data_IF_190257567837
#
_entry.id   IF_190257567837
#
_cell.length_a   1.000
_cell.length_b   1.000
_cell.length_c   1.000
_cell.angle_alpha   90.00
_cell.angle_beta   90.00
_cell.angle_gamma   90.00
#
_symmetry.space_group_name_H-M   'P 1'
#
loop_
_entity.id
_entity.type
_entity.pdbx_description
1 polymer ?
#
# COMPACT_ATOMS: atom_id res chain seq x y z
N UNK A 1 -10.23 3.27 -28.58
CA UNK A 1 -9.65 2.87 -27.51
C UNK A 1 -9.66 1.24 -28.07
N UNK A 2 -8.85 0.42 -28.43
CA UNK A 2 -8.81 -1.05 -28.64
C UNK A 2 -9.18 -1.35 -27.02
N UNK A 3 -10.18 -2.45 -26.66
CA UNK A 3 -10.61 -2.95 -25.35
C UNK A 3 -9.11 -3.86 -25.35
N UNK A 4 -8.84 -3.87 -23.79
CA UNK A 4 -7.74 -4.09 -23.35
C UNK A 4 -7.93 -5.62 -22.97
N UNK A 5 -7.25 -6.73 -23.56
CA UNK A 5 -7.05 -8.29 -23.04
C UNK A 5 -6.15 -8.42 -21.71
N UNK A 6 -6.45 -9.34 -21.17
CA UNK A 6 -5.97 -9.75 -20.11
C UNK A 6 -4.40 -10.13 -20.51
N UNK A 7 -4.08 -11.16 -21.55
CA UNK A 7 -2.75 -11.30 -22.09
C UNK A 7 -1.96 -9.97 -22.37
N UNK A 8 -2.83 -8.52 -22.68
CA UNK A 8 -1.77 -7.77 -22.61
C UNK A 8 -1.31 -7.02 -21.70
N UNK A 9 -1.80 -7.07 -20.50
CA UNK A 9 -2.00 -6.78 -19.00
C UNK A 9 -1.20 -7.34 -18.12
N UNK A 10 -1.47 -8.79 -17.91
CA UNK A 10 -0.90 -9.61 -17.26
C UNK A 10 1.00 -9.28 -16.53
N UNK A 11 1.41 -8.94 -17.25
CA UNK A 11 2.95 -8.29 -17.00
C UNK A 11 2.56 -7.45 -15.81
N UNK A 12 1.88 -6.53 -15.96
CA UNK A 12 1.46 -5.62 -14.85
C UNK A 12 1.22 -6.07 -13.28
N UNK A 13 0.74 -7.42 -13.38
CA UNK A 13 0.16 -8.08 -12.42
C UNK A 13 1.23 -9.01 -11.77
N UNK A 14 2.53 -9.16 -12.38
CA UNK A 14 3.36 -10.34 -11.89
C UNK A 14 4.48 -9.48 -11.07
N UNK A 15 4.23 -10.26 -9.52
CA UNK A 15 4.79 -9.65 -8.24
C UNK A 15 5.95 -10.07 -8.53
N UNK A 16 6.89 -10.80 -9.84
CA UNK A 16 8.49 -10.63 -9.73
C UNK A 16 8.86 -9.34 -10.44
N UNK A 17 8.26 -8.82 -11.49
CA UNK A 17 8.31 -7.93 -12.12
C UNK A 17 7.67 -5.98 -11.52
N UNK A 18 6.68 -6.30 -10.88
CA UNK A 18 6.22 -4.87 -10.33
C UNK A 18 6.64 -4.78 -9.03
N UNK A 19 7.33 -5.21 -8.61
CA UNK A 19 7.50 -5.03 -7.31
C UNK A 19 8.93 -4.10 -6.90
N UNK A 20 9.10 -3.42 -7.88
CA UNK A 20 10.30 -2.56 -7.96
C UNK A 20 10.22 -0.87 -7.65
N UNK A 21 8.76 -0.52 -7.66
CA UNK A 21 8.20 0.68 -8.04
C UNK A 21 6.65 0.59 -6.90
N UNK A 22 6.61 1.64 -6.67
CA UNK A 22 5.49 2.40 -5.65
C UNK A 22 3.89 1.92 -6.18
N UNK A 23 2.98 0.98 -6.10
CA UNK A 23 1.76 1.14 -7.10
C UNK A 23 0.99 2.24 -6.71
N UNK A 24 1.15 3.00 -5.44
CA UNK A 24 0.11 3.53 -5.10
C UNK A 24 0.75 5.29 -4.80
N UNK A 25 0.38 6.38 -5.47
CA UNK A 25 1.10 7.29 -4.79
C UNK A 25 -0.54 8.79 -4.70
N UNK A 26 -0.29 9.24 -3.43
CA UNK A 26 -0.93 10.31 -2.76
C UNK A 26 0.17 11.14 -3.08
N UNK A 27 -0.39 12.27 -4.17
CA UNK A 27 0.21 13.92 -3.98
C UNK A 27 -0.18 14.69 -2.98
N UNK A 28 0.23 15.69 -2.95
CA UNK A 28 0.64 16.95 -1.94
C UNK A 28 -0.85 16.65 -0.68
N UNK A 29 0.77 16.01 -0.02
CA UNK A 29 0.39 15.12 1.60
C UNK A 29 1.06 15.64 2.22
N UNK A 30 0.86 15.62 3.26
CA UNK A 30 1.53 16.37 4.78
C UNK A 30 2.22 15.60 5.74
N UNK A 31 3.32 15.89 6.77
CA UNK A 31 3.70 15.37 7.92
C UNK A 31 2.30 14.59 8.89
N UNK A 32 1.15 15.23 8.82
CA UNK A 32 0.20 15.24 9.24
C UNK A 32 -1.18 14.39 8.83
N UNK A 33 -0.61 14.19 7.29
CA UNK A 33 -1.75 13.02 6.44
C UNK A 33 -1.10 11.45 7.56
N UNK A 34 0.72 11.97 7.32
CA UNK A 34 1.33 10.42 7.25
C UNK A 34 1.04 9.96 8.93
N UNK A 35 1.13 10.76 9.78
CA UNK A 35 0.51 10.74 11.01
C UNK A 35 -0.45 10.22 11.21
N UNK A 36 -1.72 10.75 10.47
CA UNK A 36 -3.02 10.09 10.21
C UNK A 36 -2.99 8.09 9.98
N UNK A 37 -2.45 8.32 9.10
CA UNK A 37 -1.84 6.70 8.77
C UNK A 37 -1.06 6.07 9.46
N UNK A 38 -0.18 6.12 10.31
CA UNK A 38 0.63 5.88 11.76
C UNK A 38 -0.39 5.73 12.63
N UNK A 39 -1.56 6.80 12.49
CA UNK A 39 -2.86 6.34 13.58
C UNK A 39 -3.81 6.01 13.12
N UNK A 40 -3.54 5.22 12.01
CA UNK A 40 -4.97 4.44 11.75
C UNK A 40 -4.63 2.85 11.77
N UNK A 41 -3.13 2.50 11.27
CA UNK A 41 -2.46 1.65 11.98
C UNK A 41 -2.83 0.83 13.06
N UNK A 42 -2.34 1.94 14.32
CA UNK A 42 -2.53 1.43 15.77
C UNK A 42 -4.07 1.23 16.04
N UNK A 43 -4.98 2.57 15.70
CA UNK A 43 -6.03 2.52 16.26
C UNK A 43 -6.88 1.37 15.74
N UNK A 44 -6.52 0.61 14.68
CA UNK A 44 -7.58 -0.42 13.75
C UNK A 44 -7.11 -1.69 14.42
N UNK A 45 -5.54 -1.76 15.12
CA UNK A 45 -4.88 -2.92 15.93
C UNK A 45 -4.05 -3.32 14.46
N UNK A 46 -4.01 -3.31 13.32
CA UNK A 46 -3.47 -4.09 12.25
C UNK A 46 -2.55 -4.26 12.68
N UNK A 47 -1.35 -5.80 12.16
CA UNK A 47 0.04 -6.49 12.23
C UNK A 47 0.68 -5.27 11.39
N UNK A 48 2.17 -5.02 11.93
CA UNK A 48 2.95 -3.96 11.54
C UNK A 48 4.17 -4.13 11.89
N UNK A 49 4.61 -4.14 10.80
CA UNK A 49 6.66 -3.80 11.33
C UNK A 49 6.77 -2.50 10.43
N UNK A 50 7.42 -1.80 11.18
CA UNK A 50 8.68 -1.01 11.50
C UNK A 50 9.68 -1.28 11.57
N UNK A 51 10.56 -0.83 10.12
CA UNK A 51 12.03 -1.39 9.86
C UNK A 51 13.09 0.02 9.33
N UNK A 52 14.20 0.06 9.49
CA UNK A 52 14.75 0.76 8.86
C UNK A 52 16.42 0.05 9.03
N UNK A 53 16.68 0.48 7.31
CA UNK A 53 17.85 -0.37 6.70
C UNK A 53 17.57 -2.35 7.00
N UNK A 54 15.92 -2.66 6.88
CA UNK A 54 15.77 -3.99 7.70
C UNK A 54 15.81 -3.84 8.57
N UNK A 55 16.32 -3.29 10.10
CA UNK A 55 16.37 -3.51 11.22
C UNK A 55 15.17 -3.14 11.98
N UNK A 56 14.63 -4.06 12.46
CA UNK A 56 13.20 -3.95 13.31
C UNK A 56 12.93 -3.23 14.14
N UNK A 57 11.89 -2.20 14.34
CA UNK A 57 12.05 -1.37 15.30
C UNK A 57 10.40 -0.79 15.75
N UNK A 58 10.57 -0.01 16.93
CA UNK A 58 9.31 0.66 17.32
C UNK A 58 8.94 1.75 16.34
N UNK A 59 7.38 1.54 16.20
CA UNK A 59 6.96 2.89 14.91
C UNK A 59 7.33 4.06 15.50
N UNK A 60 7.80 5.25 15.26
CA UNK A 60 8.34 6.42 15.90
C UNK A 60 7.10 7.53 15.42
N UNK A 61 7.06 8.55 15.48
CA UNK A 61 6.02 9.87 15.20
C UNK A 61 6.54 10.02 13.54
N UNK A 62 5.51 10.11 12.50
CA UNK A 62 5.88 10.52 11.60
C UNK A 62 6.97 11.63 11.43
N UNK A 63 6.51 12.61 12.55
CA UNK A 63 7.32 13.80 11.62
C UNK A 63 9.04 13.48 12.18
N UNK A 64 9.25 12.64 13.67
CA UNK A 64 10.60 11.53 13.48
C UNK A 64 11.06 10.97 12.18
N UNK A 65 10.63 10.06 11.70
CA UNK A 65 10.31 9.52 10.19
C UNK A 65 10.74 10.54 9.14
N UNK A 66 10.39 10.97 8.78
CA UNK A 66 10.40 11.91 8.00
C UNK A 66 11.49 13.38 8.27
N UNK A 67 11.75 13.74 9.24
CA UNK A 67 13.18 14.51 9.89
C UNK A 67 14.24 14.03 9.68
N UNK A 68 14.37 12.20 9.09
CA UNK A 68 15.55 11.93 8.98
C UNK A 68 16.29 12.46 7.39
N UNK A 69 17.30 11.99 7.26
CA UNK A 69 18.54 12.92 6.15
C UNK A 69 18.15 11.59 4.83
N UNK A 70 18.12 12.76 4.16
CA UNK A 70 18.08 12.18 2.85
C UNK A 70 18.84 10.97 2.24
N UNK A 71 20.01 10.46 3.01
CA UNK A 71 21.20 9.42 2.88
C UNK A 71 21.25 8.47 3.83
N UNK A 72 20.24 8.75 4.32
CA UNK A 72 19.62 7.34 5.50
C UNK A 72 19.40 6.29 4.97
N UNK A 73 19.46 5.17 5.89
CA UNK A 73 19.03 4.10 5.23
C UNK A 73 17.37 4.18 5.21
N UNK A 74 16.77 3.37 4.00
CA UNK A 74 15.22 3.26 4.05
C UNK A 74 14.43 3.08 4.95
N UNK A 75 13.31 3.84 5.41
CA UNK A 75 12.22 3.94 6.15
C UNK A 75 11.42 2.63 5.71
N UNK A 76 10.82 1.62 6.17
CA UNK A 76 9.87 1.17 5.46
C UNK A 76 8.86 0.76 6.80
N UNK A 77 7.10 1.04 6.25
CA UNK A 77 6.11 0.27 7.44
C UNK A 77 5.45 -0.79 6.33
N UNK A 78 5.66 -2.01 7.12
CA UNK A 78 4.68 -3.17 6.44
C UNK A 78 3.56 -3.05 7.50
N UNK A 79 2.22 -2.99 6.75
CA UNK A 79 1.19 -2.92 7.11
C UNK A 79 0.24 -4.46 6.79
N UNK A 80 -0.60 -5.11 7.74
CA UNK A 80 -1.20 -6.26 7.50
C UNK A 80 -2.79 -6.09 7.65
N UNK A 81 -3.00 -4.96 6.93
CA UNK A 81 -5.22 -4.44 7.16
C UNK A 81 -5.64 -5.63 7.19
N UNK A 82 -5.77 -6.43 6.25
CA UNK A 82 -6.69 -8.02 6.65
C UNK A 82 -5.25 -9.22 6.32
N UNK A 83 -6.16 -10.24 6.45
CA UNK A 83 -5.27 -11.67 6.11
C UNK A 83 -4.69 -11.46 4.63
N UNK A 84 -3.24 -12.23 4.19
CA UNK A 84 -3.69 -11.90 2.86
C UNK A 84 -3.08 -10.80 2.16
N UNK A 85 -2.81 -9.84 2.90
CA UNK A 85 -3.05 -8.14 2.06
C UNK A 85 -1.99 -7.55 3.06
N UNK A 86 -0.58 -7.37 2.52
CA UNK A 86 0.95 -6.50 2.91
C UNK A 86 0.42 -5.61 2.11
N UNK A 87 0.18 -3.89 2.48
CA UNK A 87 1.09 -2.89 2.18
C UNK A 87 2.04 -2.33 2.88
N UNK A 88 3.39 -2.05 1.90
CA UNK A 88 4.39 -1.35 2.11
C UNK A 88 4.54 -0.21 1.93
N UNK A 89 4.64 0.96 3.10
CA UNK A 89 4.58 2.17 2.74
C UNK A 89 6.01 2.68 3.44
N UNK A 90 6.06 3.54 2.26
CA UNK A 90 7.79 4.20 2.10
C UNK A 90 7.79 6.07 2.66
N UNK A 91 7.72 6.30 3.75
CA UNK A 91 7.69 7.38 4.31
C UNK A 91 9.37 8.24 3.26
N UNK A 92 9.74 8.55 2.47
CA UNK A 92 10.60 9.48 1.33
C UNK A 92 10.50 10.93 2.13
N UNK A 93 9.23 11.73 1.70
CA UNK A 93 8.99 12.73 1.41
C UNK A 93 7.35 13.04 2.08
N UNK A 94 7.34 14.17 2.60
CA UNK A 94 6.31 14.85 3.46
C UNK A 94 5.09 14.97 2.56
N UNK A 95 5.57 15.58 1.37
CA UNK A 95 4.45 15.70 0.32
C UNK A 95 4.11 14.71 -0.39
N UNK A 96 4.46 13.69 0.01
CA UNK A 96 4.04 12.25 -0.92
C UNK A 96 3.53 11.64 0.27
N UNK A 97 2.73 10.28 -0.55
CA UNK A 97 2.47 8.91 0.53
C UNK A 97 2.87 8.18 -0.22
N UNK A 98 3.63 7.52 -0.62
CA UNK A 98 3.94 6.37 -1.72
C UNK A 98 3.69 4.76 -0.92
N UNK A 99 2.90 4.13 -1.21
CA UNK A 99 2.83 2.57 -0.80
C UNK A 99 3.10 1.36 -1.77
N UNK A 100 3.38 -0.10 -1.39
CA UNK A 100 2.73 -0.85 -2.54
C UNK A 100 1.83 -1.53 -1.59
N UNK A 101 1.18 -2.76 -2.58
CA UNK A 101 0.96 -3.74 -2.04
C UNK A 101 1.04 -4.87 -2.59
N UNK A 102 1.62 -6.07 -1.81
CA UNK A 102 2.28 -7.34 -2.06
C UNK A 102 1.53 -8.09 -2.73
N UNK A 103 1.88 -8.32 -4.20
CA UNK A 103 0.63 -9.23 -4.76
C UNK A 103 0.94 -10.32 -4.77
N UNK A 104 1.88 -10.98 -4.15
CA UNK A 104 2.16 -12.18 -3.76
C UNK A 104 1.63 -12.67 -2.11
N UNK A 105 0.82 -11.73 -1.21
CA UNK A 105 0.11 -11.81 -0.41
C UNK A 105 -1.63 -11.74 -1.09
N UNK A 106 -1.46 -11.32 -2.23
CA UNK A 106 -3.06 -11.47 -3.02
C UNK A 106 -3.18 -12.58 -3.74
N UNK A 107 -2.19 -13.37 -3.75
CA UNK A 107 -2.77 -14.98 -4.42
C UNK A 107 -3.39 -15.67 -3.91
N UNK A 108 -4.56 -15.85 -4.07
CA UNK A 108 -5.87 -16.08 -3.27
C UNK A 108 -7.28 -15.73 -3.34
N UNK A 109 -7.75 -15.01 -3.01
CA UNK A 109 -8.18 -13.82 -3.35
C UNK A 109 -9.70 -14.62 -4.18
N UNK A 110 -10.81 -14.80 -3.91
CA UNK A 110 -12.05 -15.00 -4.99
C UNK A 110 -11.89 -13.19 -5.79
N UNK A 111 -11.10 -12.98 -6.80
CA UNK A 111 -11.43 -12.80 -7.92
C UNK A 111 -12.60 -12.50 -8.29
N UNK A 112 -13.33 -12.01 -7.44
CA UNK A 112 -15.01 -11.48 -8.17
C UNK A 112 -14.97 -10.28 -9.20
N UNK A 113 -15.07 -10.36 -10.65
CA UNK A 113 -15.07 -9.20 -11.18
C UNK A 113 -16.50 -8.55 -10.87
N UNK A 114 -16.29 -6.76 -10.73
CA UNK A 114 -17.39 -6.15 -10.43
C UNK A 114 -18.22 -6.31 -12.04
N UNK A 115 -18.53 -7.50 -12.17
CA UNK A 115 -19.77 -7.32 -13.59
C UNK A 115 -20.86 -6.75 -12.98
N UNK A 116 -20.95 -5.18 -13.54
CA UNK A 116 -22.54 -4.73 -13.80
C UNK A 116 -23.47 -5.48 -13.29
N UNK A 117 -24.02 -5.74 -11.48
CA UNK A 117 -25.40 -6.01 -11.45
C UNK A 117 -26.17 -4.96 -10.40
N UNK A 118 -25.95 -3.61 -10.93
CA UNK A 118 -26.69 -3.19 -9.71
C UNK A 118 -27.95 -2.83 -11.14
N UNK A 119 -28.39 -3.79 -11.53
CA UNK A 119 -29.75 -3.63 -12.51
C UNK A 119 -30.80 -5.14 -12.46
N UNK A 120 -31.23 -5.25 -10.96
CA UNK A 120 -32.60 -5.87 -11.19
C UNK A 120 -32.97 -6.34 -9.96
N UNK A 121 -33.87 -5.03 -9.47
CA UNK A 121 -34.22 -5.30 -8.06
C UNK A 121 -35.97 -5.08 -8.31
N UNK A 122 -36.77 -6.32 -8.82
CA UNK A 122 -38.09 -6.37 -8.44
C UNK A 122 -38.84 -5.16 -8.41
N UNK A 123 -39.65 -5.16 -9.93
CA UNK A 123 -40.70 -4.94 -9.86
C UNK A 123 -41.92 -5.48 -9.75
N UNK A 124 -42.43 -6.44 -8.55
CA UNK A 124 -43.91 -6.75 -8.19
C UNK A 124 -44.91 -6.10 -8.14
#
# INVERSE_FOLDING_TARGET
>A
MPDLLWDDVRDFFDPDLMGALPDLHVADASVGDWQAVFGLVRSKRWTFEYSVGGVVGPLPSAAQVLSRPADADMADLRVWPVPDVLAVFRPRGADEIDFDVDLRELQGQEWTPCVASCATSAAT
#
